data_IF_518573227337
#
_entry.id   IF_518573227337
#
_cell.length_a   1.000
_cell.length_b   1.000
_cell.length_c   1.000
_cell.angle_alpha   90.00
_cell.angle_beta   90.00
_cell.angle_gamma   90.00
#
_symmetry.space_group_name_H-M   'P 1'
#
loop_
_entity.id
_entity.type
_entity.pdbx_description
1 polymer ?
#
# COMPACT_ATOMS: atom_id res chain seq x y z
N UNK A 1 -22.25 -23.73 11.73
CA UNK A 1 -21.66 -23.06 12.14
C UNK A 1 -22.80 -21.99 12.43
N UNK A 2 -23.95 -21.25 11.95
CA UNK A 2 -24.86 -20.29 11.81
C UNK A 2 -25.96 -20.80 13.29
N UNK A 3 -25.98 -21.93 13.06
CA UNK A 3 -26.75 -22.71 14.14
C UNK A 3 -26.41 -22.46 15.69
N UNK A 4 -25.38 -22.98 15.95
CA UNK A 4 -24.38 -23.15 17.22
C UNK A 4 -23.89 -21.60 17.57
N UNK A 5 -23.68 -20.65 16.68
CA UNK A 5 -23.40 -19.40 17.48
C UNK A 5 -24.77 -18.60 17.69
N UNK A 6 -25.80 -19.02 16.74
CA UNK A 6 -27.12 -18.27 17.63
C UNK A 6 -27.95 -18.79 18.72
N UNK A 7 -27.15 -20.48 18.96
CA UNK A 7 -27.24 -21.09 20.19
C UNK A 7 -27.12 -20.18 21.54
N UNK A 8 -25.66 -20.45 20.65
CA UNK A 8 -24.53 -19.70 21.59
C UNK A 8 -24.60 -18.49 22.31
N UNK A 9 -25.33 -17.42 21.42
CA UNK A 9 -25.70 -15.95 21.50
C UNK A 9 -26.68 -16.24 22.21
N UNK A 10 -28.17 -16.93 22.17
CA UNK A 10 -28.78 -16.97 22.82
C UNK A 10 -28.79 -17.29 24.20
N UNK A 11 -28.16 -18.08 24.88
CA UNK A 11 -28.25 -18.73 26.27
C UNK A 11 -27.41 -18.32 27.14
N UNK A 12 -26.23 -17.71 26.52
CA UNK A 12 -25.16 -16.91 27.92
C UNK A 12 -25.66 -16.31 28.28
N UNK A 13 -26.77 -15.62 28.54
CA UNK A 13 -27.13 -15.22 29.68
C UNK A 13 -28.22 -15.87 30.69
N UNK A 14 -28.50 -16.92 30.34
CA UNK A 14 -29.35 -17.87 30.75
C UNK A 14 -28.72 -18.90 31.83
N UNK A 15 -27.33 -19.39 31.10
CA UNK A 15 -26.79 -20.25 31.49
C UNK A 15 -27.45 -21.93 31.35
N UNK A 16 -28.35 -21.92 31.36
CA UNK A 16 -29.33 -23.03 30.61
C UNK A 16 -29.30 -23.89 30.03
N UNK A 17 -28.08 -23.90 28.74
CA UNK A 17 -27.87 -24.35 27.60
C UNK A 17 -26.81 -25.60 27.45
N UNK A 18 -27.55 -26.98 27.20
CA UNK A 18 -27.12 -28.05 27.41
C UNK A 18 -26.15 -28.00 25.91
N UNK A 19 -24.89 -28.24 25.56
CA UNK A 19 -24.31 -28.41 24.38
C UNK A 19 -23.92 -29.66 23.92
N UNK A 20 -24.14 -30.11 22.98
CA UNK A 20 -23.47 -31.50 22.50
C UNK A 20 -22.12 -31.39 22.48
N UNK A 21 -20.99 -32.37 22.36
CA UNK A 21 -20.18 -32.21 21.77
C UNK A 21 -19.44 -31.95 20.25
N UNK A 22 -20.71 -32.48 19.42
CA UNK A 22 -20.85 -31.83 17.90
C UNK A 22 -20.99 -30.94 18.10
N UNK A 23 -21.80 -29.61 19.14
CA UNK A 23 -21.80 -28.60 18.78
C UNK A 23 -20.11 -27.37 19.49
N UNK A 24 -20.23 -28.56 20.44
CA UNK A 24 -18.98 -27.44 20.96
C UNK A 24 -17.52 -27.73 20.03
N UNK A 25 -17.31 -28.58 19.17
CA UNK A 25 -16.22 -28.65 18.32
C UNK A 25 -17.04 -27.69 17.30
N UNK A 26 -18.04 -27.32 17.03
CA UNK A 26 -18.72 -26.60 15.85
C UNK A 26 -18.41 -25.22 16.24
N UNK A 27 -18.43 -24.53 17.68
CA UNK A 27 -18.45 -23.42 18.47
C UNK A 27 -16.93 -22.90 18.24
N UNK A 28 -15.52 -24.22 18.56
CA UNK A 28 -14.48 -23.51 18.51
C UNK A 28 -14.22 -22.75 17.36
N UNK A 29 -15.00 -23.62 15.72
CA UNK A 29 -14.56 -22.73 14.53
C UNK A 29 -15.86 -21.57 14.77
N UNK A 30 -16.98 -21.33 15.49
CA UNK A 30 -17.69 -20.16 15.16
C UNK A 30 -17.35 -19.10 15.89
N UNK A 31 -16.11 -19.06 16.61
CA UNK A 31 -15.78 -18.14 17.68
C UNK A 31 -15.45 -16.72 17.12
N UNK A 32 -14.99 -16.21 15.69
CA UNK A 32 -14.70 -15.89 14.94
C UNK A 32 -15.95 -15.61 14.19
N UNK A 33 -16.64 -15.67 13.62
CA UNK A 33 -18.18 -15.90 13.51
C UNK A 33 -19.20 -14.51 13.71
N UNK A 34 -19.68 -13.93 12.92
CA UNK A 34 -20.22 -13.06 13.07
C UNK A 34 -21.71 -12.85 11.81
N UNK A 35 -22.84 -12.59 12.97
CA UNK A 35 -23.81 -12.03 11.66
C UNK A 35 -25.27 -11.60 12.82
N UNK A 36 -25.84 -10.43 11.34
CA UNK A 36 -27.11 -9.87 11.52
C UNK A 36 -26.77 -9.43 12.80
N UNK A 37 -26.36 -8.72 13.21
CA UNK A 37 -26.40 -7.49 14.75
C UNK A 37 -26.14 -7.90 15.97
N UNK A 38 -25.46 -9.50 15.37
CA UNK A 38 -24.38 -9.55 16.51
C UNK A 38 -22.79 -9.92 16.69
N UNK A 39 -22.35 -9.48 17.63
CA UNK A 39 -21.07 -9.53 17.51
C UNK A 39 -20.10 -10.64 17.19
N UNK A 40 -18.87 -11.16 17.13
CA UNK A 40 -18.43 -12.38 17.01
C UNK A 40 -18.03 -12.59 18.68
N UNK A 41 -18.07 -13.95 19.42
CA UNK A 41 -17.57 -14.21 20.33
C UNK A 41 -16.43 -13.84 21.28
N UNK A 42 -15.62 -13.92 20.25
CA UNK A 42 -13.85 -13.49 20.40
C UNK A 42 -13.56 -11.71 20.72
N UNK A 43 -14.38 -11.43 19.99
CA UNK A 43 -14.24 -9.68 20.51
C UNK A 43 -15.09 -9.54 21.72
N UNK A 44 -15.73 -10.21 22.29
CA UNK A 44 -15.86 -10.11 23.97
C UNK A 44 -15.16 -10.87 24.88
N UNK A 45 -14.49 -10.16 26.16
CA UNK A 45 -14.20 -11.03 26.84
C UNK A 45 -14.76 -12.11 27.86
N UNK A 46 -15.89 -11.50 28.40
CA UNK A 46 -16.69 -12.73 28.98
C UNK A 46 -17.19 -13.27 28.07
N UNK A 47 -18.24 -13.45 26.81
CA UNK A 47 -18.49 -14.84 26.14
C UNK A 47 -17.64 -15.58 25.65
N UNK A 48 -16.51 -15.19 25.49
CA UNK A 48 -15.08 -16.16 24.90
C UNK A 48 -15.04 -16.70 26.42
N UNK A 49 -14.11 -16.18 27.65
CA UNK A 49 -14.23 -16.59 28.82
C UNK A 49 -15.65 -17.91 29.03
N UNK A 50 -17.20 -17.78 28.81
CA UNK A 50 -17.70 -18.29 29.15
C UNK A 50 -17.89 -19.37 27.60
N UNK A 51 -17.80 -19.23 26.51
CA UNK A 51 -17.36 -20.74 26.10
C UNK A 51 -16.50 -21.38 26.15
N UNK A 52 -15.17 -20.71 26.47
CA UNK A 52 -14.03 -21.83 27.20
C UNK A 52 -14.40 -22.43 28.34
N UNK A 53 -15.11 -22.19 29.39
CA UNK A 53 -15.55 -22.87 30.32
C UNK A 53 -16.69 -23.63 29.45
N UNK A 54 -17.00 -23.64 28.87
CA UNK A 54 -18.11 -25.11 28.31
C UNK A 54 -17.38 -25.85 27.39
N UNK A 55 -16.16 -25.20 26.78
CA UNK A 55 -15.40 -26.20 26.48
C UNK A 55 -14.33 -27.26 27.55
N UNK A 56 -14.32 -26.61 28.51
CA UNK A 56 -13.31 -26.99 29.46
C UNK A 56 -13.63 -28.33 30.32
N UNK A 57 -15.14 -27.98 30.46
CA UNK A 57 -15.82 -28.90 31.48
C UNK A 57 -16.55 -30.12 30.25
N UNK A 58 -16.10 -29.84 29.03
CA UNK A 58 -17.00 -30.86 27.78
C UNK A 58 -15.34 -31.42 27.36
N UNK A 59 -14.51 -31.26 27.62
CA UNK A 59 -13.07 -31.03 27.20
C UNK A 59 -12.88 -32.65 25.98
N UNK A 60 -12.05 -31.93 24.69
CA UNK A 60 -11.74 -33.26 24.07
C UNK A 60 -10.49 -32.41 22.96
N UNK A 61 -9.71 -33.18 22.83
CA UNK A 61 -7.99 -32.82 21.95
C UNK A 61 -8.41 -31.76 20.48
N UNK A 62 -9.73 -32.61 20.21
CA UNK A 62 -10.20 -32.47 18.69
C UNK A 62 -10.41 -30.65 18.24
N UNK A 63 -10.78 -30.24 19.83
CA UNK A 63 -11.66 -29.00 20.61
C UNK A 63 -9.95 -27.40 19.65
N UNK A 64 -8.95 -28.00 19.98
CA UNK A 64 -7.51 -27.54 19.79
C UNK A 64 -7.29 -26.48 18.39
N UNK A 65 -7.46 -27.40 17.36
CA UNK A 65 -7.61 -27.14 15.60
C UNK A 65 -8.22 -25.88 15.55
N UNK A 66 -9.96 -26.16 16.05
CA UNK A 66 -10.70 -24.52 15.74
C UNK A 66 -10.34 -23.46 16.46
N UNK A 67 -9.89 -23.65 17.91
CA UNK A 67 -9.33 -22.66 18.51
C UNK A 67 -7.60 -22.39 18.22
N UNK A 68 -6.41 -23.21 17.70
CA UNK A 68 -5.84 -22.44 16.99
C UNK A 68 -6.16 -21.58 15.36
N UNK A 69 -7.56 -22.02 14.86
CA UNK A 69 -7.81 -21.59 13.93
C UNK A 69 -8.35 -20.07 13.66
N UNK A 70 -9.10 -19.89 15.61
CA UNK A 70 -9.72 -18.33 15.61
C UNK A 70 -7.93 -18.08 16.45
N UNK A 71 -7.49 -18.41 16.84
CA UNK A 71 -6.51 -17.73 17.94
C UNK A 71 -5.41 -16.71 16.60
N UNK A 72 -4.96 -17.83 15.55
CA UNK A 72 -3.90 -17.17 14.20
C UNK A 72 -4.90 -16.29 13.31
N UNK A 73 -6.32 -16.59 13.06
CA UNK A 73 -7.39 -15.86 12.17
C UNK A 73 -7.01 -14.21 13.20
N UNK A 74 -7.07 -14.16 14.36
CA UNK A 74 -6.90 -13.22 15.32
C UNK A 74 -5.67 -12.16 15.85
N UNK A 75 -4.48 -13.13 15.45
CA UNK A 75 -3.19 -12.51 15.46
C UNK A 75 -3.08 -11.01 16.20
N UNK A 76 -3.45 -9.93 14.93
CA UNK A 76 -3.49 -8.45 15.23
C UNK A 76 -4.63 -7.88 15.35
N UNK A 77 -5.39 -8.14 16.41
CA UNK A 77 -6.67 -8.00 16.73
C UNK A 77 -6.56 -6.59 17.84
N UNK A 78 -8.23 -6.15 17.40
CA UNK A 78 -8.20 -4.88 18.72
C UNK A 78 -8.38 -5.78 20.16
N UNK A 79 -8.80 -6.90 19.92
CA UNK A 79 -9.44 -7.58 21.69
C UNK A 79 -7.76 -7.99 22.33
N UNK A 80 -6.80 -7.10 22.73
CA UNK A 80 -6.26 -8.24 23.04
C UNK A 80 -6.07 -9.19 24.14
N UNK A 81 -6.62 -8.49 24.71
CA UNK A 81 -7.38 -9.57 26.06
C UNK A 81 -7.85 -11.00 25.71
N UNK A 82 -8.57 -10.91 24.79
CA UNK A 82 -9.51 -12.61 23.91
C UNK A 82 -8.54 -13.13 23.17
N UNK A 83 -7.35 -12.24 22.50
CA UNK A 83 -6.10 -12.98 22.14
C UNK A 83 -5.30 -14.02 23.45
N UNK A 84 -4.76 -13.08 24.49
CA UNK A 84 -4.27 -13.51 25.57
C UNK A 84 -5.15 -14.62 26.53
N UNK A 85 -6.08 -14.52 26.32
CA UNK A 85 -6.88 -15.68 27.12
C UNK A 85 -7.26 -17.31 26.42
N UNK A 86 -7.12 -17.03 24.83
CA UNK A 86 -6.87 -17.96 23.93
C UNK A 86 -5.50 -18.49 24.24
N UNK A 87 -4.62 -17.97 24.27
CA UNK A 87 -3.24 -18.66 24.46
C UNK A 87 -3.18 -18.87 25.39
N UNK A 88 -3.36 -18.45 26.60
CA UNK A 88 -3.21 -19.58 27.96
C UNK A 88 -4.01 -20.61 28.20
N UNK A 89 -5.06 -20.76 27.26
CA UNK A 89 -6.14 -21.66 26.76
C UNK A 89 -5.43 -23.06 26.25
N UNK A 90 -4.85 -22.38 25.26
CA UNK A 90 -4.60 -23.18 24.27
C UNK A 90 -3.41 -23.66 24.77
N UNK A 91 -2.34 -23.04 25.61
CA UNK A 91 -0.60 -22.94 26.25
C UNK A 91 -1.03 -24.72 26.91
N UNK A 92 -1.67 -24.25 28.16
CA UNK A 92 -2.83 -25.44 29.07
C UNK A 92 -2.78 -26.41 28.62
N UNK A 93 -3.70 -26.38 27.61
CA UNK A 93 -3.94 -27.57 26.98
C UNK A 93 -3.33 -28.13 25.85
N UNK A 94 -2.14 -27.96 25.06
CA UNK A 94 -1.40 -28.19 24.71
C UNK A 94 0.07 -28.97 25.85
N UNK A 95 0.48 -28.63 26.76
CA UNK A 95 1.17 -28.94 28.32
C UNK A 95 0.82 -30.31 28.65
N UNK A 96 -0.62 -30.22 28.71
CA UNK A 96 -1.04 -31.49 29.11
C UNK A 96 -1.79 -32.33 28.21
N UNK A 97 -1.45 -32.47 26.72
CA UNK A 97 -1.84 -33.07 26.01
C UNK A 97 -0.62 -34.23 25.59
N UNK A 98 -1.00 -35.73 25.60
CA UNK A 98 -0.67 -36.71 25.87
C UNK A 98 -1.05 -38.19 24.69
N UNK A 99 -1.88 -37.19 23.81
CA UNK A 99 -2.45 -38.74 22.83
C UNK A 99 -1.33 -38.44 21.57
N UNK A 100 -1.59 -39.51 20.48
CA UNK A 100 -0.59 -39.64 19.26
C UNK A 100 -0.34 -38.73 18.35
N UNK A 101 -1.90 -38.08 18.13
CA UNK A 101 -2.64 -37.24 16.81
C UNK A 101 -1.52 -36.39 16.28
N UNK A 102 -0.40 -36.55 15.01
CA UNK A 102 0.50 -35.88 14.67
C UNK A 102 0.57 -34.24 14.38
N UNK A 103 -0.90 -34.16 13.95
CA UNK A 103 -1.29 -32.14 14.25
C UNK A 103 -0.79 -31.72 15.36
N UNK A 104 -1.65 -32.35 16.15
CA UNK A 104 -1.36 -31.68 18.14
C UNK A 104 -0.23 -31.83 18.83
N UNK A 105 1.01 -33.17 17.90
CA UNK A 105 2.19 -32.68 18.28
C UNK A 105 2.97 -31.84 18.35
N UNK A 106 2.49 -31.79 17.03
CA UNK A 106 3.26 -30.60 16.33
C UNK A 106 2.64 -29.36 17.15
N UNK A 107 1.65 -28.78 17.03
CA UNK A 107 1.43 -27.65 17.75
C UNK A 107 1.83 -27.84 19.04
N UNK A 108 2.35 -28.85 19.93
CA UNK A 108 3.39 -28.88 20.89
C UNK A 108 4.73 -28.64 21.01
N UNK A 109 4.97 -29.02 20.10
CA UNK A 109 6.32 -28.90 19.62
C UNK A 109 6.71 -27.82 18.90
N UNK A 110 5.83 -27.10 18.72
CA UNK A 110 6.13 -25.56 18.32
C UNK A 110 5.38 -24.74 18.76
N UNK A 111 4.77 -25.01 20.18
CA UNK A 111 4.39 -23.96 21.21
C UNK A 111 4.54 -22.69 20.91
N UNK A 112 6.18 -22.27 21.21
CA UNK A 112 6.98 -21.02 21.16
C UNK A 112 5.99 -20.06 19.76
N UNK A 113 5.89 -21.17 19.12
CA UNK A 113 4.99 -19.75 18.02
C UNK A 113 3.95 -19.33 18.26
N UNK A 114 3.19 -19.60 19.34
CA UNK A 114 1.95 -19.19 19.48
C UNK A 114 1.70 -18.21 20.66
N UNK A 115 2.91 -17.54 21.24
CA UNK A 115 3.34 -16.63 21.61
C UNK A 115 2.91 -15.18 21.59
N UNK A 116 2.05 -14.48 22.48
CA UNK A 116 0.89 -13.61 21.28
C UNK A 116 2.33 -12.47 21.35
N UNK A 117 3.33 -12.16 22.25
CA UNK A 117 4.29 -11.06 22.38
C UNK A 117 5.12 -11.22 21.09
N UNK A 118 5.58 -12.19 21.08
CA UNK A 118 6.34 -12.27 19.21
C UNK A 118 6.83 -13.87 19.16
N UNK A 119 5.46 -14.77 18.80
CA UNK A 119 6.04 -16.22 18.32
C UNK A 119 5.74 -16.22 16.55
N UNK A 120 5.33 -15.20 16.06
CA UNK A 120 5.13 -14.88 14.52
C UNK A 120 7.08 -14.39 14.03
N UNK A 121 7.48 -13.46 15.28
CA UNK A 121 8.71 -12.73 14.50
C UNK A 121 9.88 -14.65 14.96
N UNK A 122 9.71 -14.94 15.85
CA UNK A 122 10.03 -16.01 15.96
C UNK A 122 10.07 -17.35 15.39
N UNK A 123 8.73 -17.24 14.99
CA UNK A 123 9.22 -18.17 13.46
C UNK A 123 9.34 -17.67 12.40
N UNK A 124 9.42 -16.69 11.53
CA UNK A 124 9.33 -15.67 10.70
C UNK A 124 11.40 -15.81 10.68
N UNK A 125 12.25 -15.34 11.45
CA UNK A 125 13.24 -15.50 12.11
C UNK A 125 14.26 -17.27 12.07
N UNK A 126 13.04 -18.17 12.62
CA UNK A 126 13.55 -19.88 12.42
C UNK A 126 13.62 -19.73 10.80
N UNK A 127 12.57 -19.79 10.06
CA UNK A 127 12.50 -19.90 8.40
C UNK A 127 13.80 -19.82 7.90
N UNK A 128 14.19 -18.02 7.65
CA UNK A 128 15.26 -17.69 7.69
C UNK A 128 16.58 -18.62 8.15
N UNK A 129 16.70 -18.85 9.54
CA UNK A 129 17.78 -19.30 9.42
C UNK A 129 17.88 -20.67 9.20
N UNK A 130 16.95 -21.61 8.73
CA UNK A 130 17.14 -23.05 8.23
C UNK A 130 17.35 -22.42 6.84
N UNK A 131 17.19 -21.55 6.40
CA UNK A 131 17.52 -21.40 4.96
C UNK A 131 16.17 -21.88 4.08
N UNK A 132 14.56 -21.99 4.62
CA UNK A 132 13.68 -22.56 3.83
C UNK A 132 12.75 -21.54 3.42
N UNK A 133 11.96 -22.03 2.00
CA UNK A 133 10.91 -21.34 1.65
C UNK A 133 10.06 -21.03 3.24
N UNK A 134 9.31 -19.70 2.68
CA UNK A 134 8.68 -18.89 3.61
C UNK A 134 7.42 -19.64 3.46
N UNK A 135 6.79 -19.96 2.10
CA UNK A 135 5.74 -21.16 1.83
C UNK A 135 5.52 -22.15 2.81
N UNK A 136 6.99 -22.84 3.24
CA UNK A 136 6.83 -23.53 4.54
C UNK A 136 6.71 -23.25 5.80
N UNK A 137 6.01 -22.26 5.91
CA UNK A 137 5.96 -21.72 7.21
C UNK A 137 4.85 -22.47 7.74
N UNK A 138 3.61 -23.20 7.46
CA UNK A 138 2.36 -23.91 7.77
C UNK A 138 3.01 -24.99 8.12
N UNK A 139 3.74 -25.18 6.82
CA UNK A 139 4.11 -26.56 7.33
C UNK A 139 4.97 -27.08 8.78
N UNK A 140 5.45 -25.99 8.54
CA UNK A 140 6.28 -26.11 9.99
C UNK A 140 5.67 -26.03 11.62
N UNK A 141 4.45 -25.15 11.14
CA UNK A 141 2.93 -25.58 12.52
C UNK A 141 2.11 -26.52 12.34
N UNK A 142 2.67 -27.27 11.25
CA UNK A 142 1.57 -28.50 11.03
C UNK A 142 0.03 -28.25 11.11
N UNK A 143 0.07 -26.95 10.48
CA UNK A 143 -1.44 -26.08 9.75
C UNK A 143 -1.99 -26.37 8.47
N UNK A 144 -3.17 -26.08 8.14
CA UNK A 144 -3.53 -26.06 6.44
C UNK A 144 -2.38 -25.23 5.85
N UNK A 145 -2.06 -25.79 4.47
CA UNK A 145 -1.69 -24.52 3.70
C UNK A 145 -2.62 -23.02 3.38
N UNK A 146 -3.74 -23.67 3.27
CA UNK A 146 -5.00 -22.65 3.39
C UNK A 146 -4.93 -21.78 4.57
N UNK A 147 -4.53 -21.64 5.63
CA UNK A 147 -4.08 -20.74 6.74
C UNK A 147 -2.56 -19.62 6.35
N UNK A 148 -2.36 -19.72 5.35
CA UNK A 148 -0.97 -18.95 4.99
C UNK A 148 -1.79 -17.32 4.87
N UNK A 149 -3.06 -17.19 4.31
CA UNK A 149 -3.62 -16.29 4.86
C UNK A 149 -3.80 -15.10 5.90
N UNK A 150 -3.94 -15.80 6.88
CA UNK A 150 -4.19 -15.18 7.95
C UNK A 150 -3.03 -14.23 8.56
N UNK A 151 -3.59 -13.47 9.27
CA UNK A 151 -3.32 -12.15 10.12
C UNK A 151 -1.35 -12.84 10.78
N UNK A 152 -1.84 -13.34 11.50
CA UNK A 152 -0.59 -14.45 11.99
C UNK A 152 0.94 -13.95 11.24
N UNK A 153 0.03 -14.90 10.16
CA UNK A 153 1.49 -14.73 9.09
C UNK A 153 2.24 -13.48 8.37
N UNK A 154 1.67 -12.45 8.66
CA UNK A 154 1.70 -10.88 7.67
C UNK A 154 3.09 -10.54 8.73
N UNK A 155 3.37 -10.67 10.16
CA UNK A 155 4.83 -10.98 10.67
C UNK A 155 6.19 -11.45 10.24
N UNK A 156 5.86 -12.98 10.27
CA UNK A 156 6.08 -14.05 9.96
C UNK A 156 7.01 -13.68 8.87
N UNK A 157 6.36 -13.37 7.63
CA UNK A 157 6.45 -12.22 6.04
C UNK A 157 7.53 -11.75 6.16
N UNK A 158 6.88 -10.75 7.28
CA UNK A 158 8.01 -9.76 7.24
C UNK A 158 9.39 -9.86 7.79
N UNK A 159 9.29 -10.34 8.86
CA UNK A 159 10.43 -10.59 9.72
C UNK A 159 11.96 -11.77 9.02
N UNK A 160 11.15 -12.59 8.21
CA UNK A 160 11.88 -13.45 7.08
C UNK A 160 12.43 -12.67 6.14
N UNK A 161 12.02 -11.78 5.44
CA UNK A 161 12.23 -10.53 4.59
C UNK A 161 13.17 -10.15 5.28
N UNK A 162 13.46 -9.35 6.05
CA UNK A 162 14.20 -8.48 7.43
C UNK A 162 15.59 -8.89 7.39
N UNK A 163 15.65 -10.41 7.74
CA UNK A 163 16.79 -11.56 7.68
C UNK A 163 17.26 -11.53 6.38
N UNK A 164 16.84 -11.98 5.51
CA UNK A 164 17.02 -12.05 4.20
C UNK A 164 17.18 -10.99 3.10
N UNK A 165 16.97 -9.94 3.68
CA UNK A 165 17.15 -8.00 2.54
C UNK A 165 18.58 -8.11 1.82
N UNK A 166 19.67 -8.57 2.78
CA UNK A 166 20.77 -8.49 1.50
C UNK A 166 20.56 -9.24 0.40
N UNK A 167 19.65 -10.45 0.09
CA UNK A 167 19.44 -10.94 -1.23
C UNK A 167 18.17 -10.35 -1.78
N UNK A 168 17.65 -9.20 -1.59
CA UNK A 168 16.62 -8.36 -1.91
C UNK A 168 16.50 -8.89 -3.85
N UNK A 169 17.76 -8.68 -4.31
CA UNK A 169 17.76 -8.91 -5.92
C UNK A 169 17.23 -10.06 -6.56
N UNK A 170 17.46 -11.38 -5.76
CA UNK A 170 17.26 -12.58 -6.05
C UNK A 170 15.79 -12.77 -5.51
N UNK A 171 15.49 -12.48 -4.46
CA UNK A 171 14.60 -12.70 -3.90
C UNK A 171 12.90 -12.22 -4.41
N UNK A 172 13.42 -10.89 -5.13
CA UNK A 172 11.87 -10.15 -5.18
C UNK A 172 10.84 -10.68 -5.77
N UNK A 173 10.89 -12.17 -6.87
CA UNK A 173 9.73 -12.74 -7.21
C UNK A 173 9.22 -13.91 -6.43
N UNK A 174 10.03 -14.06 -5.82
CA UNK A 174 9.46 -15.04 -4.63
C UNK A 174 8.69 -14.56 -4.15
N UNK A 175 8.81 -12.95 -2.98
CA UNK A 175 8.48 -12.19 -2.07
C UNK A 175 7.15 -11.68 -2.90
N UNK A 176 6.99 -11.56 -3.85
CA UNK A 176 5.70 -10.91 -4.91
C UNK A 176 4.95 -12.16 -4.81
N UNK A 177 5.39 -13.80 -5.25
CA UNK A 177 4.63 -14.77 -5.36
C UNK A 177 3.88 -15.20 -3.89
N UNK A 178 4.31 -14.62 -2.93
CA UNK A 178 4.69 -15.18 -1.17
C UNK A 178 3.24 -13.74 -1.21
N UNK A 179 3.29 -12.23 -0.88
CA UNK A 179 2.47 -11.59 -1.21
C UNK A 179 1.30 -12.19 -1.78
N UNK A 180 1.21 -11.99 -2.67
CA UNK A 180 -0.19 -13.31 -3.96
C UNK A 180 -0.77 -14.24 -3.01
N UNK A 181 -0.22 -14.99 -2.34
CA UNK A 181 -0.71 -16.04 -1.98
C UNK A 181 -0.98 -15.84 -0.05
N UNK A 182 -0.36 -14.97 0.25
CA UNK A 182 -0.94 -14.32 1.70
C UNK A 182 -2.41 -13.18 1.02
N UNK A 183 -2.41 -12.59 0.00
CA UNK A 183 -3.58 -12.07 0.00
C UNK A 183 -4.17 -10.79 1.15
N UNK A 184 -2.88 -10.09 1.38
CA UNK A 184 -3.16 -9.52 3.02
C UNK A 184 -2.79 -7.81 2.74
N UNK A 185 -3.51 -6.64 2.15
CA UNK A 185 -3.45 -5.67 1.92
C UNK A 185 -2.36 -5.30 3.16
N UNK A 186 -2.51 -5.09 4.46
CA UNK A 186 -1.73 -5.47 5.51
C UNK A 186 -0.45 -5.05 4.96
N UNK A 187 -0.30 -6.89 4.61
CA UNK A 187 1.01 -7.24 4.47
C UNK A 187 2.12 -7.01 3.14
N UNK A 188 1.19 -6.42 2.30
CA UNK A 188 1.66 -5.88 1.41
C UNK A 188 2.18 -4.24 1.64
N UNK A 189 1.55 -3.44 2.31
CA UNK A 189 1.90 -2.25 2.96
C UNK A 189 3.03 -2.14 3.84
N UNK A 190 3.12 -3.43 4.52
CA UNK A 190 4.58 -3.32 5.30
C UNK A 190 5.45 -4.14 4.44
N UNK A 191 5.52 -4.79 3.99
CA UNK A 191 6.62 -5.90 3.11
C UNK A 191 7.00 -4.86 2.05
N UNK A 192 6.27 -4.06 1.27
CA UNK A 192 6.61 -3.56 -0.32
C UNK A 192 7.22 -1.95 0.15
N UNK A 193 6.53 -1.35 1.52
CA UNK A 193 7.30 -0.13 1.84
C UNK A 193 8.71 -0.34 2.07
N UNK A 194 9.08 -1.39 3.02
CA UNK A 194 10.46 -1.72 3.29
C UNK A 194 10.96 -2.00 2.31
N UNK A 195 10.87 -2.64 1.32
CA UNK A 195 11.76 -3.03 -0.17
C UNK A 195 11.76 -1.76 -0.89
N UNK A 196 10.29 -0.47 -0.99
CA UNK A 196 10.93 0.67 -1.76
C UNK A 196 12.28 1.18 -0.84
N UNK A 197 12.11 1.64 0.48
CA UNK A 197 13.00 2.42 1.07
C UNK A 197 14.26 1.99 0.84
N UNK A 198 14.86 0.53 1.13
CA UNK A 198 15.92 -0.37 1.48
C UNK A 198 16.32 -0.15 -0.24
N UNK A 199 15.70 -0.43 -1.95
CA UNK A 199 16.05 -0.07 -2.80
C UNK A 199 16.34 1.28 -3.46
N UNK A 200 16.32 2.56 -2.74
CA UNK A 200 16.04 3.63 -3.26
C UNK A 200 17.55 4.40 -2.95
N UNK A 201 18.13 3.71 -3.88
CA UNK A 201 20.00 3.78 -4.16
C UNK A 201 20.23 3.64 -5.65
N UNK A 202 20.97 4.16 -6.21
CA UNK A 202 20.99 4.00 -7.95
C UNK A 202 21.64 2.81 -8.12
N UNK A 203 22.39 1.99 -6.80
CA UNK A 203 22.83 0.72 -7.37
C UNK A 203 21.73 -0.12 -7.52
N UNK A 204 20.53 0.30 -7.19
CA UNK A 204 19.59 -0.97 -7.54
C UNK A 204 18.23 -0.42 -8.62
N UNK A 205 18.83 0.25 -9.87
CA UNK A 205 18.47 0.84 -10.73
C UNK A 205 17.17 -0.06 -11.50
N UNK A 206 17.66 -1.28 -11.95
CA UNK A 206 17.24 -2.51 -12.77
C UNK A 206 16.01 -3.09 -11.68
N UNK A 207 16.43 -3.39 -10.17
CA UNK A 207 15.67 -3.90 -9.17
C UNK A 207 14.27 -2.79 -9.09
N UNK A 208 14.49 -1.30 -8.91
CA UNK A 208 13.41 -0.67 -8.95
C UNK A 208 12.23 -0.92 -9.50
N UNK A 209 13.12 -0.70 -11.38
CA UNK A 209 11.73 -1.64 -12.01
C UNK A 209 10.98 -2.32 -11.64
N UNK A 210 11.19 -3.41 -11.03
CA UNK A 210 10.69 -4.54 -10.83
C UNK A 210 9.64 -4.33 -9.93
N UNK A 211 10.16 -3.57 -8.52
CA UNK A 211 9.52 -3.03 -7.60
C UNK A 211 8.29 -2.29 -7.62
N UNK A 212 8.72 -0.99 -8.72
CA UNK A 212 7.37 -0.25 -9.09
C UNK A 212 6.29 -0.93 -9.75
N UNK A 213 6.23 -2.31 -10.90
CA UNK A 213 5.56 -2.90 -11.24
C UNK A 213 4.61 -3.98 -9.81
N UNK A 214 4.90 -4.17 -9.18
CA UNK A 214 4.92 -4.85 -7.59
C UNK A 214 3.96 -4.53 -6.75
N UNK A 215 4.33 -3.33 -6.44
CA UNK A 215 3.99 -1.95 -5.65
C UNK A 215 3.03 -1.70 -6.03
N UNK A 216 2.87 -1.41 -7.76
CA UNK A 216 1.56 -1.05 -7.97
C UNK A 216 0.67 -2.00 -8.37
N UNK A 217 0.62 -3.07 -8.48
CA UNK A 217 -0.27 -4.33 -8.27
C UNK A 217 -0.49 -4.54 -7.00
N UNK A 218 0.08 -4.63 -5.52
CA UNK A 218 -0.12 -5.15 -4.50
C UNK A 218 -0.58 -4.04 -3.86
N UNK A 219 -0.48 -2.98 -4.11
CA UNK A 219 -0.66 -1.79 -2.95
C UNK A 219 -1.79 -0.82 -3.80
N UNK A 220 -1.18 -0.25 -4.91
CA UNK A 220 -1.71 0.78 -6.15
C UNK A 220 -1.13 1.31 -6.55
N UNK A 221 -1.58 2.27 -7.33
CA UNK A 221 -0.89 4.16 -7.99
C UNK A 221 -1.03 4.96 -6.40
N UNK A 222 0.52 5.50 -6.11
CA UNK A 222 0.98 5.88 -4.80
C UNK A 222 0.24 7.66 -5.20
N UNK A 223 -0.57 7.50 -6.25
CA UNK A 223 -1.15 9.13 -6.58
C UNK A 223 -2.85 9.23 -5.56
N UNK A 224 -3.19 7.36 -5.25
CA UNK A 224 -3.75 7.02 -4.93
C UNK A 224 -3.75 7.18 -3.41
N UNK A 225 -4.13 8.85 -2.24
CA UNK A 225 -3.09 8.46 -1.06
C UNK A 225 -4.08 7.36 -0.27
N UNK A 226 -5.20 7.25 -0.56
CA UNK A 226 -6.39 5.98 0.35
C UNK A 226 -5.57 4.56 0.04
N UNK A 227 -4.79 4.52 -1.10
CA UNK A 227 -4.12 3.29 -1.32
C UNK A 227 -2.87 3.04 -0.21
N UNK A 228 -2.25 3.93 -0.04
CA UNK A 228 -1.57 4.59 0.99
C UNK A 228 -1.28 4.64 2.36
N UNK A 229 -2.64 4.35 2.89
CA UNK A 229 -2.58 4.97 4.23
C UNK A 229 -2.42 3.48 5.28
N UNK A 230 -2.17 4.21 6.47
CA UNK A 230 -1.90 3.01 7.64
C UNK A 230 -2.91 2.62 8.01
N UNK A 231 -2.71 0.80 7.91
CA UNK A 231 -3.86 0.22 8.71
C UNK A 231 -4.02 0.55 10.02
N UNK A 232 -5.44 0.16 11.13
CA UNK A 232 -5.77 0.72 11.81
C UNK A 232 -4.82 0.42 13.44
N UNK A 233 -4.07 -0.88 13.40
CA UNK A 233 -2.79 -0.80 14.21
C UNK A 233 -1.85 -0.97 14.11
N UNK A 234 -1.45 -0.01 13.23
CA UNK A 234 0.22 0.33 12.71
C UNK A 234 1.09 1.06 13.72
N UNK A 235 2.17 0.69 13.65
CA UNK A 235 3.28 1.53 14.97
C UNK A 235 3.19 2.53 14.27
N UNK A 236 3.97 3.56 14.79
CA UNK A 236 4.58 4.76 14.51
C UNK A 236 5.68 5.03 13.32
N UNK A 237 6.28 3.66 13.49
CA UNK A 237 7.52 3.17 12.17
C UNK A 237 7.21 3.11 11.04
N UNK A 238 6.44 2.63 10.63
CA UNK A 238 5.07 1.68 9.66
C UNK A 238 4.88 2.53 9.59
N UNK A 239 3.88 3.82 10.29
CA UNK A 239 3.07 4.90 9.28
C UNK A 239 4.16 5.35 8.42
N UNK A 240 4.98 5.94 9.15
CA UNK A 240 6.62 6.33 8.31
C UNK A 240 6.61 5.98 7.18
N UNK A 241 7.25 4.49 7.33
CA UNK A 241 7.75 4.05 6.35
C UNK A 241 6.82 4.11 4.96
N UNK A 242 5.49 3.89 5.29
CA UNK A 242 4.44 3.37 4.27
C UNK A 242 4.44 5.42 3.83
N UNK A 243 4.18 6.05 4.32
CA UNK A 243 4.66 7.68 4.19
C UNK A 243 5.73 7.46 3.08
N UNK A 244 6.70 7.47 3.49
CA UNK A 244 8.29 7.41 2.67
C UNK A 244 8.28 6.77 1.57
N UNK A 245 7.68 5.42 1.58
CA UNK A 245 7.99 4.35 0.40
C UNK A 245 6.66 5.42 -1.03
N UNK A 246 5.35 5.15 -0.59
CA UNK A 246 4.64 6.36 -1.29
C UNK A 246 5.32 7.60 -1.81
N UNK A 247 6.06 8.21 -1.02
CA UNK A 247 6.64 9.15 -1.61
C UNK A 247 7.42 8.77 -3.02
N UNK A 248 8.80 7.48 -2.35
CA UNK A 248 9.94 7.33 -3.27
C UNK A 248 9.26 6.98 -4.35
N UNK A 249 8.44 5.88 -4.69
CA UNK A 249 7.51 5.56 -5.62
C UNK A 249 7.02 6.31 -6.74
N UNK A 250 6.27 7.17 -6.15
CA UNK A 250 6.36 8.56 -6.62
C UNK A 250 6.74 9.02 -7.25
N UNK A 251 7.85 9.50 -7.14
CA UNK A 251 8.97 10.01 -7.32
C UNK A 251 9.70 9.37 -8.59
N UNK A 252 9.98 7.88 -8.27
CA UNK A 252 10.45 7.04 -9.65
C UNK A 252 9.64 7.22 -10.87
N UNK A 253 8.42 6.72 -10.70
CA UNK A 253 7.28 6.97 -11.52
C UNK A 253 7.42 7.96 -11.83
N UNK A 254 7.24 9.32 -11.45
CA UNK A 254 7.01 10.78 -11.96
C UNK A 254 8.50 10.80 -12.55
N UNK A 255 9.54 10.46 -12.71
CA UNK A 255 10.76 10.61 -13.38
C UNK A 255 10.35 10.18 -14.60
N UNK A 256 10.08 8.68 -14.11
CA UNK A 256 9.78 7.69 -15.80
C UNK A 256 9.17 8.22 -16.77
N UNK A 257 7.54 8.98 -16.28
CA UNK A 257 7.16 9.31 -17.31
C UNK A 257 7.34 10.78 -17.38
N UNK A 258 7.91 11.70 -17.33
CA UNK A 258 8.66 12.56 -17.55
C UNK A 258 10.28 12.35 -18.66
N UNK A 259 10.62 11.09 -18.24
CA UNK A 259 11.52 11.18 -19.78
C UNK A 259 11.18 10.44 -20.76
N UNK A 260 9.88 9.83 -20.63
CA UNK A 260 9.19 8.97 -21.69
C UNK A 260 8.45 10.40 -22.56
N UNK A 261 7.70 10.98 -21.68
CA UNK A 261 6.79 12.32 -22.11
C UNK A 261 7.54 13.16 -22.60
N UNK A 262 8.37 13.75 -22.37
CA UNK A 262 9.33 14.37 -22.77
C UNK A 262 10.30 14.24 -23.88
N UNK A 263 10.66 12.74 -24.01
CA UNK A 263 11.35 12.20 -25.05
C UNK A 263 9.78 11.93 -26.75
N UNK A 264 9.05 11.85 -26.01
CA UNK A 264 7.90 11.34 -27.31
C UNK A 264 6.73 12.55 -27.51
N UNK A 265 6.27 13.43 -26.85
CA UNK A 265 5.51 14.26 -26.76
C UNK A 265 5.62 15.68 -27.25
N UNK A 266 7.06 16.06 -26.49
CA UNK A 266 8.09 17.39 -26.55
C UNK A 266 8.88 17.41 -27.44
N UNK A 267 9.88 16.31 -27.43
CA UNK A 267 11.20 16.24 -28.05
C UNK A 267 12.52 17.43 -27.48
N UNK A 268 12.35 17.61 -26.64
CA UNK A 268 12.79 18.94 -25.84
C UNK A 268 13.76 18.71 -24.40
N UNK A 269 14.89 18.22 -24.27
CA UNK A 269 15.89 18.00 -23.71
C UNK A 269 16.22 18.78 -22.43
N UNK A 270 15.93 20.16 -22.97
CA UNK A 270 16.38 21.13 -21.68
C UNK A 270 15.12 21.29 -20.82
N UNK A 271 13.85 21.37 -21.17
CA UNK A 271 12.23 21.42 -20.33
C UNK A 271 12.61 19.78 -19.83
N UNK A 272 13.01 18.97 -20.28
CA UNK A 272 12.80 17.55 -19.32
C UNK A 272 13.85 17.38 -18.45
N UNK A 273 14.97 18.10 -18.59
CA UNK A 273 16.39 18.16 -17.59
C UNK A 273 16.07 19.06 -16.67
N UNK A 274 14.93 20.31 -16.70
CA UNK A 274 14.32 21.16 -16.05
C UNK A 274 13.61 20.33 -15.11
N UNK A 275 12.19 19.76 -15.69
CA UNK A 275 11.44 18.89 -14.43
C UNK A 275 12.03 17.78 -13.97
N UNK A 276 12.70 17.22 -14.55
CA UNK A 276 13.59 15.85 -13.88
C UNK A 276 14.04 16.58 -11.98
N UNK A 277 14.73 17.68 -12.03
CA UNK A 277 15.11 18.48 -11.20
C UNK A 277 13.99 18.37 -9.52
N UNK A 278 12.69 18.53 -10.13
CA UNK A 278 11.53 18.84 -9.30
C UNK A 278 11.00 17.41 -9.30
N UNK A 279 11.12 16.27 -9.81
CA UNK A 279 10.07 15.08 -9.56
C UNK A 279 10.04 14.77 -8.26
N UNK A 280 11.08 14.68 -7.52
CA UNK A 280 10.96 15.00 -5.61
C UNK A 280 9.84 15.67 -5.21
N UNK A 281 9.56 16.70 -5.71
CA UNK A 281 8.60 17.35 -4.97
C UNK A 281 7.25 17.54 -5.58
N UNK A 282 7.40 17.02 -6.70
CA UNK A 282 5.62 16.46 -7.24
C UNK A 282 4.65 15.66 -6.83
N UNK A 283 3.90 16.03 -5.99
CA UNK A 283 2.65 15.47 -5.52
C UNK A 283 1.96 14.38 -6.30
N UNK A 284 1.78 14.67 -7.35
CA UNK A 284 1.13 14.01 -8.07
C UNK A 284 1.06 14.32 -9.61
N UNK A 285 0.22 13.91 -10.70
CA UNK A 285 0.63 14.39 -11.82
C UNK A 285 -0.82 13.52 -12.71
N UNK A 286 -1.22 14.43 -13.81
CA UNK A 286 -1.63 13.88 -14.82
C UNK A 286 -1.27 14.44 -16.28
N UNK A 287 -1.87 13.48 -17.03
CA UNK A 287 -1.56 14.23 -18.42
C UNK A 287 -3.07 14.22 -19.00
N UNK A 288 -3.02 14.89 -19.62
CA UNK A 288 -4.80 15.64 -20.83
C UNK A 288 -4.00 15.65 -22.27
N UNK A 289 -4.27 14.45 -22.93
CA UNK A 289 -4.27 14.43 -24.79
C UNK A 289 -5.06 13.67 -24.90
N UNK A 290 -5.08 13.98 -26.81
CA UNK A 290 -5.93 12.95 -27.45
C UNK A 290 -5.48 11.47 -27.59
N UNK A 291 -6.33 10.64 -27.74
CA UNK A 291 -6.37 9.12 -27.83
C UNK A 291 -5.05 8.82 -28.09
N UNK A 292 -4.80 9.45 -29.53
CA UNK A 292 -3.54 8.87 -30.17
C UNK A 292 -2.13 8.88 -29.58
N UNK A 293 -2.04 10.50 -28.92
CA UNK A 293 -0.79 10.58 -27.68
C UNK A 293 -0.86 9.18 -26.40
N UNK A 294 -2.42 9.07 -25.74
CA UNK A 294 -2.39 7.92 -25.22
C UNK A 294 -1.86 6.79 -25.90
N UNK A 295 -2.08 6.22 -26.74
CA UNK A 295 -1.88 5.01 -27.58
C UNK A 295 -0.43 4.83 -27.78
N UNK A 296 0.38 6.03 -27.84
CA UNK A 296 1.76 6.00 -28.25
C UNK A 296 2.49 5.86 -26.75
N UNK A 297 2.23 6.73 -25.79
CA UNK A 297 2.63 6.12 -24.63
C UNK A 297 2.75 4.93 -24.42
N UNK A 298 1.48 4.37 -24.09
CA UNK A 298 0.92 3.00 -23.99
C UNK A 298 1.78 1.78 -24.80
N UNK A 299 2.22 2.55 -25.49
CA UNK A 299 3.42 1.30 -26.26
C UNK A 299 5.17 1.44 -25.50
N UNK A 300 4.94 2.37 -24.99
CA UNK A 300 6.34 2.22 -23.59
C UNK A 300 6.23 1.39 -22.80
N UNK A 301 7.06 0.37 -22.48
CA UNK A 301 6.92 -0.57 -21.35
C UNK A 301 7.15 -0.14 -20.34
N UNK A 302 7.98 1.18 -20.35
CA UNK A 302 8.39 1.53 -18.45
C UNK A 302 7.24 2.23 -18.33
N UNK A 303 6.32 2.85 -18.64
CA UNK A 303 5.31 3.35 -18.55
C UNK A 303 4.12 2.82 -18.85
N UNK A 304 3.56 1.91 -19.39
CA UNK A 304 2.71 1.33 -20.22
C UNK A 304 1.08 0.72 -18.51
N UNK A 305 2.10 0.23 -18.01
CA UNK A 305 0.95 -0.21 -16.93
C UNK A 305 0.35 1.23 -16.12
N UNK A 306 1.09 2.35 -16.26
CA UNK A 306 0.41 3.61 -15.49
C UNK A 306 -0.26 4.38 -16.09
N UNK A 307 -0.10 4.50 -17.58
CA UNK A 307 -0.84 5.50 -18.58
C UNK A 307 -2.52 5.67 -18.60
N UNK A 308 -2.97 4.13 -18.36
CA UNK A 308 -4.46 3.87 -17.95
C UNK A 308 -5.02 5.13 -16.46
N UNK A 309 -4.43 4.89 -15.38
CA UNK A 309 -4.38 5.71 -14.26
C UNK A 309 -3.93 7.48 -14.44
N UNK A 310 -3.25 7.70 -15.04
CA UNK A 310 -2.29 8.73 -14.85
C UNK A 310 -2.67 9.83 -16.07
N UNK A 311 -3.53 9.17 -17.23
CA UNK A 311 -3.86 9.64 -18.93
C UNK A 311 -5.27 10.08 -18.83
N UNK A 312 -5.65 11.42 -19.20
CA UNK A 312 -7.16 11.19 -19.04
C UNK A 312 -6.93 11.88 -21.19
N UNK A 313 -7.83 11.47 -21.69
CA UNK A 313 -8.49 11.16 -22.88
C UNK A 313 -9.34 12.59 -23.02
N UNK A 314 -8.84 13.36 -23.95
CA UNK A 314 -9.41 14.59 -24.37
C UNK A 314 -8.97 15.30 -25.58
N UNK A 315 -10.66 15.91 -26.42
CA UNK A 315 -10.12 16.52 -27.92
C UNK A 315 -8.67 17.58 -27.97
N UNK A 316 -7.95 17.35 -28.92
CA UNK A 316 -7.26 18.43 -29.05
C UNK A 316 -7.05 19.09 -30.60
N UNK A 317 -7.02 20.34 -31.05
CA UNK A 317 -7.30 20.48 -32.25
C UNK A 317 -5.73 20.67 -33.08
N UNK A 318 -5.15 20.61 -32.62
CA UNK A 318 -3.27 21.02 -32.62
C UNK A 318 -2.60 19.03 -32.00
N UNK A 319 -3.05 18.21 -31.82
CA UNK A 319 -2.63 17.09 -31.57
C UNK A 319 -1.90 17.63 -29.89
N UNK A 320 -1.76 18.72 -29.50
CA UNK A 320 -1.11 18.87 -28.33
C UNK A 320 -1.75 18.01 -27.00
N UNK A 321 -0.86 17.92 -26.33
CA UNK A 321 -1.45 17.46 -24.54
C UNK A 321 -0.59 18.03 -23.54
N UNK A 322 -1.04 18.20 -22.73
CA UNK A 322 -0.92 18.89 -21.06
C UNK A 322 -0.39 17.74 -20.04
N UNK A 323 0.59 18.35 -20.03
CA UNK A 323 1.49 17.36 -18.34
C UNK A 323 1.40 18.29 -17.15
N UNK A 324 0.05 18.11 -16.88
CA UNK A 324 0.00 18.92 -15.21
C UNK A 324 0.36 18.02 -14.26
N UNK A 325 0.81 18.96 -13.44
CA UNK A 325 1.89 18.80 -12.34
C UNK A 325 1.69 19.32 -11.15
N UNK A 326 1.30 18.70 -10.04
CA UNK A 326 0.96 19.27 -8.61
C UNK A 326 2.12 19.47 -7.80
N UNK A 327 2.42 20.60 -7.19
CA UNK A 327 3.72 20.64 -6.49
C UNK A 327 2.86 21.78 -5.27
N UNK A 328 3.14 21.50 -3.92
CA UNK A 328 2.50 22.24 -3.03
C UNK A 328 1.22 22.48 -3.31
N UNK A 329 0.79 24.44 -3.31
CA UNK A 329 -0.18 24.68 -3.84
C UNK A 329 -0.69 25.18 -5.00
N UNK A 330 -0.05 24.42 -5.83
CA UNK A 330 0.05 24.91 -7.49
C UNK A 330 -0.21 23.95 -8.08
N UNK A 331 -0.78 23.86 -9.22
CA UNK A 331 -1.27 23.15 -10.28
C UNK A 331 -0.36 23.84 -11.44
N UNK A 332 0.67 23.38 -12.34
CA UNK A 332 1.43 23.52 -13.05
C UNK A 332 1.70 22.98 -14.53
N UNK A 333 1.18 23.48 -15.63
CA UNK A 333 1.18 22.89 -16.69
C UNK A 333 1.86 23.23 -18.14
N UNK A 334 2.70 21.92 -18.00
CA UNK A 334 3.47 21.91 -19.42
C UNK A 334 2.71 21.89 -20.67
N UNK A 335 2.77 22.12 -22.03
CA UNK A 335 2.24 21.65 -23.00
C UNK A 335 3.39 21.38 -24.00
N UNK A 336 2.91 20.07 -24.94
CA UNK A 336 3.68 19.54 -25.75
C UNK A 336 4.44 20.19 -26.94
N UNK A 337 3.57 21.17 -27.57
CA UNK A 337 3.78 21.52 -28.91
C UNK A 337 4.40 23.27 -29.07
N UNK A 338 5.19 23.28 -29.47
CA UNK A 338 6.34 24.67 -29.34
C UNK A 338 5.18 25.91 -29.65
N UNK A 339 5.53 27.16 -28.97
CA UNK A 339 4.68 27.59 -29.30
C UNK A 339 3.25 28.58 -28.56
N UNK A 340 3.38 26.93 -27.30
CA UNK A 340 2.23 27.46 -26.52
C UNK A 340 2.82 27.54 -24.77
N UNK A 341 2.52 28.64 -24.56
CA UNK A 341 3.49 28.68 -22.70
C UNK A 341 3.15 28.17 -21.62
N UNK A 342 3.90 27.86 -20.63
CA UNK A 342 3.91 27.31 -19.49
C UNK A 342 2.97 28.33 -18.31
N UNK A 343 2.08 27.57 -18.47
CA UNK A 343 1.02 27.94 -17.01
C UNK A 343 1.39 27.25 -15.45
N UNK A 344 1.10 28.37 -14.68
CA UNK A 344 0.93 28.02 -13.38
C UNK A 344 0.04 28.70 -12.26
N UNK A 345 -0.67 28.31 -12.02
CA UNK A 345 -2.09 28.52 -11.27
C UNK A 345 -1.58 28.03 -9.69
N UNK A 346 -2.37 28.89 -8.33
CA UNK A 346 -2.53 28.37 -7.48
C UNK A 346 -4.40 27.52 -7.39
N UNK A 347 -3.80 26.42 -6.45
CA UNK A 347 -5.14 25.60 -6.33
C UNK A 347 -6.34 26.20 -6.10
N UNK A 348 -6.54 27.15 -5.38
CA UNK A 348 -7.38 28.13 -5.06
C UNK A 348 -8.31 29.36 -6.11
N UNK A 349 -7.16 29.60 -6.52
CA UNK A 349 -7.24 30.18 -7.87
C UNK A 349 -8.61 30.02 -8.54
N UNK A 350 -9.74 31.59 -8.54
CA UNK A 350 -10.46 31.44 -9.64
C UNK A 350 -10.22 31.23 -11.00
N UNK A 351 -8.93 31.43 -11.65
CA UNK A 351 -8.44 31.42 -12.48
C UNK A 351 -7.78 30.28 -13.00
N UNK A 352 -7.67 29.38 -12.13
CA UNK A 352 -7.54 27.96 -12.63
C UNK A 352 -8.40 27.02 -13.68
N UNK A 353 -8.11 26.24 -14.33
CA UNK A 353 -9.21 25.59 -15.17
C UNK A 353 -9.19 24.19 -14.25
N UNK A 354 -11.26 24.64 -14.50
CA UNK A 354 -11.71 23.31 -13.51
C UNK A 354 -11.89 21.98 -14.25
N UNK A 355 -11.56 20.77 -13.31
CA UNK A 355 -11.13 19.83 -13.66
C UNK A 355 -12.03 19.05 -12.81
N UNK A 356 -13.35 19.45 -12.77
CA UNK A 356 -14.53 18.42 -11.62
C UNK A 356 -15.38 18.12 -13.31
N UNK A 357 -15.10 18.80 -14.31
CA UNK A 357 -16.35 18.36 -15.08
C UNK A 357 -15.07 17.96 -16.66
N UNK A 358 -15.46 16.83 -17.55
CA UNK A 358 -14.84 16.61 -18.80
C UNK A 358 -15.13 17.88 -19.39
N UNK A 359 -13.43 18.18 -19.89
CA UNK A 359 -12.75 19.11 -20.94
C UNK A 359 -12.99 18.80 -22.36
N UNK A 360 -13.80 20.10 -22.52
CA UNK A 360 -14.25 19.78 -24.22
C UNK A 360 -12.72 19.80 -25.67
N UNK A 361 -11.39 20.30 -25.02
CA UNK A 361 -10.29 20.81 -25.36
C UNK A 361 -9.32 21.02 -24.53
N UNK A 362 -8.12 20.47 -24.91
CA UNK A 362 -6.49 20.53 -23.78
C UNK A 362 -6.46 21.91 -23.70
N UNK A 363 -6.86 23.07 -24.86
CA UNK A 363 -7.17 24.23 -25.12
C UNK A 363 -7.80 25.06 -23.63
N UNK A 364 -8.57 24.59 -23.19
CA UNK A 364 -9.57 24.82 -21.54
C UNK A 364 -8.54 24.56 -20.70
N UNK A 365 -7.30 24.09 -20.67
CA UNK A 365 -6.50 24.24 -19.60
C UNK A 365 -5.52 25.11 -19.69
N UNK A 366 -6.14 26.03 -21.05
CA UNK A 366 -5.40 27.54 -20.94
C UNK A 366 -6.00 28.70 -20.51
N UNK A 367 -5.52 29.64 -19.86
CA UNK A 367 -5.95 31.24 -19.64
C UNK A 367 -5.47 32.07 -20.77
N UNK A 368 -5.58 32.66 -21.47
CA UNK A 368 -5.04 33.95 -22.43
C UNK A 368 -5.04 34.88 -21.73
N UNK A 369 -5.61 34.89 -20.72
CA UNK A 369 -5.81 36.28 -20.02
C UNK A 369 -4.86 36.75 -19.14
N UNK A 370 -4.03 35.43 -18.51
CA UNK A 370 -3.05 35.36 -17.13
C UNK A 370 -2.06 36.16 -17.68
N UNK A 371 -1.53 37.03 -16.59
CA UNK A 371 -0.21 37.80 -16.81
C UNK A 371 0.89 36.90 -17.14
N UNK A 372 1.72 37.28 -16.99
CA UNK A 372 3.45 37.04 -17.14
C UNK A 372 3.76 36.55 -15.71
N UNK A 373 4.06 35.21 -15.19
CA UNK A 373 4.68 35.00 -14.10
C UNK A 373 6.05 35.66 -13.49
N UNK A 374 6.49 36.45 -14.35
CA UNK A 374 8.29 36.61 -14.43
C UNK A 374 7.48 38.64 -15.21
N UNK A 375 7.83 39.19 -14.83
CA UNK A 375 8.36 40.61 -15.61
C UNK A 375 9.47 41.13 -15.18
N UNK A 376 10.48 41.21 -16.31
CA UNK A 376 11.89 42.00 -15.96
C UNK A 376 11.73 43.39 -16.51
N UNK A 377 12.36 44.40 -15.95
CA UNK A 377 12.98 45.49 -16.27
C UNK A 377 14.47 45.67 -16.42
N UNK A 378 14.56 46.49 -16.64
CA UNK A 378 16.31 46.77 -16.87
C UNK A 378 17.57 46.63 -15.67
N UNK A 379 16.30 46.20 -14.15
CA UNK A 379 17.29 46.12 -13.06
C UNK A 379 16.75 44.93 -12.45
N UNK A 380 15.48 44.51 -12.07
CA UNK A 380 14.83 43.74 -11.36
C UNK A 380 14.05 42.87 -11.85
N UNK A 381 13.48 41.90 -11.37
CA UNK A 381 12.63 40.61 -11.76
C UNK A 381 11.62 40.91 -10.46
N UNK A 382 10.08 40.67 -11.43
CA UNK A 382 8.71 40.83 -10.42
C UNK A 382 7.99 39.89 -10.54
N UNK A 383 8.39 39.18 -9.47
CA UNK A 383 7.06 37.65 -9.93
C UNK A 383 5.97 37.81 -9.35
N UNK A 384 4.71 37.22 -10.05
CA UNK A 384 3.38 37.38 -9.83
C UNK A 384 3.37 35.82 -9.26
N UNK A 385 2.22 35.98 -8.52
CA UNK A 385 1.76 34.44 -7.60
C UNK A 385 1.58 33.66 -8.54
N UNK A 386 1.18 33.56 -9.44
CA UNK A 386 0.26 32.55 -10.64
C UNK A 386 0.76 33.35 -11.86
N UNK A 387 0.63 32.80 -13.12
CA UNK A 387 0.85 33.12 -14.58
C UNK A 387 1.55 32.17 -15.62
N UNK A 388 2.03 33.14 -16.77
CA UNK A 388 2.29 32.82 -18.31
C UNK A 388 3.88 32.59 -17.87
N UNK A 389 4.47 31.52 -18.10
CA UNK A 389 5.69 31.60 -18.61
C UNK A 389 6.51 30.90 -20.09
N UNK A 390 7.20 31.24 -20.92
CA UNK A 390 7.63 30.89 -22.34
C UNK A 390 8.78 30.70 -22.47
N UNK A 391 9.27 29.35 -22.85
CA UNK A 391 10.61 29.01 -22.70
C UNK A 391 11.41 29.22 -23.61
N UNK A 392 11.98 30.78 -24.00
CA UNK A 392 12.21 31.56 -24.84
C UNK A 392 13.10 32.15 -23.99
N UNK A 393 14.64 31.56 -24.63
CA UNK A 393 15.95 32.64 -23.62
C UNK A 393 15.65 33.97 -24.41
N UNK A 394 15.87 35.62 -22.89
CA UNK A 394 16.53 36.54 -23.96
C UNK A 394 17.59 37.29 -23.20
N UNK A 395 17.64 37.91 -22.38
CA UNK A 395 19.31 38.54 -22.10
C UNK A 395 19.62 37.81 -20.47
N UNK A 396 18.07 36.70 -20.63
CA UNK A 396 19.01 35.55 -19.26
C UNK A 396 18.02 33.94 -20.01
N UNK A 397 18.95 32.89 -19.72
CA UNK A 397 18.05 31.59 -20.26
C UNK A 397 16.62 30.99 -19.35
N UNK A 398 15.59 30.25 -19.96
CA UNK A 398 14.89 31.19 -19.43
C UNK A 398 14.26 29.54 -18.41
N UNK A 399 15.67 28.85 -17.97
CA UNK A 399 15.45 27.38 -17.03
C UNK A 399 15.43 28.94 -15.90
N UNK A 400 17.11 29.66 -15.74
CA UNK A 400 17.19 30.39 -14.24
C UNK A 400 16.12 31.45 -14.00
N UNK A 401 15.25 31.79 -15.00
CA UNK A 401 13.98 32.65 -14.57
C UNK A 401 13.22 31.78 -13.80
N UNK A 402 12.90 31.11 -14.47
CA UNK A 402 11.84 29.80 -14.44
C UNK A 402 12.54 29.57 -12.77
N UNK A 403 13.64 28.91 -12.62
CA UNK A 403 14.03 28.28 -11.20
C UNK A 403 13.87 29.30 -10.04
N UNK A 404 14.42 30.21 -10.32
CA UNK A 404 13.64 31.87 -9.41
C UNK A 404 12.65 31.86 -9.11
N UNK A 405 11.53 31.90 -10.46
CA UNK A 405 10.05 32.03 -9.79
C UNK A 405 9.80 31.06 -8.66
N UNK A 406 9.91 29.69 -9.23
CA UNK A 406 9.66 28.30 -8.63
C UNK A 406 9.96 28.32 -7.33
N UNK A 407 11.53 29.10 -7.16
CA UNK A 407 12.08 28.54 -5.42
C UNK A 407 11.10 30.27 -5.12
N UNK A 408 10.70 31.19 -5.27
CA UNK A 408 10.38 32.05 -4.12
C UNK A 408 8.23 32.32 -4.24
N UNK A 409 8.16 31.33 -4.91
CA UNK A 409 6.44 31.21 -5.26
C UNK A 409 5.82 30.12 -4.44
N UNK A 410 7.10 28.57 -5.15
CA UNK A 410 6.17 27.24 -5.19
C UNK A 410 6.82 26.67 -4.20
N UNK A 411 8.64 27.19 -3.58
CA UNK A 411 8.42 26.49 -2.49
C UNK A 411 9.15 27.16 -1.57
N UNK A 412 8.59 28.74 -1.44
CA UNK A 412 9.36 29.56 -0.53
C UNK A 412 10.69 29.79 -0.09
#
# INVERSE_FOLDING_TARGET
MPQVFKKFKKYINSNDAIFERRELRTLTYSLNYSEQNLTFIFSNENELKYALTLLESNWRDSFLVGLIDCFLKNWETKYPKSLEQLEQFIGNKLDNYSGNRSTLISFKNNKRYFNTKNGDLILGDTIAKLNKPIQEATKILGVPESWFDYAYFSKVIVTYYERNKNQISSEIDNLNEVLLKHNSSTTSKRLISKIIIQVNKPEFSTLQDSVKKIAFTQIGDPSNVSNWTAFDNATEVERREIIEARNILNEWITQQFINVFFNVCINDERRKKFWLRFASKISSFKVYGPLHTKNILKRDERIAEYVDARFVTVSSRRDVSAFILYIGDYMLIEFSNEGYAFYAYKNNSSLRPSLNYQLNSVDDLRNGSMPMAIHSDNYYDYFNDEGRLTHRDGNQIWETRFNSWMNKKVFG
#
